data_IF_411323517294
#
_entry.id   IF_411323517294
#
_cell.length_a   1.000
_cell.length_b   1.000
_cell.length_c   1.000
_cell.angle_alpha   90.00
_cell.angle_beta   90.00
_cell.angle_gamma   90.00
#
_symmetry.space_group_name_H-M   'P 1'
#
loop_
_entity.id
_entity.type
_entity.pdbx_description
1 polymer ?
#
# COMPACT_ATOMS: atom_id res chain seq x y z
N UNK A 1 26.19 7.34 -15.56
CA UNK A 1 25.07 6.64 -15.84
C UNK A 1 24.32 7.00 -14.53
N UNK A 2 22.50 7.20 -14.68
CA UNK A 2 21.58 7.97 -13.86
C UNK A 2 21.13 6.48 -13.46
N UNK A 3 21.13 6.36 -11.97
CA UNK A 3 20.43 5.37 -11.46
C UNK A 3 19.09 5.83 -11.34
N UNK A 4 18.41 4.65 -10.72
CA UNK A 4 17.02 4.80 -10.33
C UNK A 4 16.64 5.47 -9.35
N UNK A 5 17.73 5.15 -8.18
CA UNK A 5 17.73 5.82 -6.85
C UNK A 5 19.37 6.03 -6.73
N UNK A 6 19.64 6.75 -6.34
CA UNK A 6 20.65 7.52 -4.79
C UNK A 6 20.20 7.66 -3.50
N UNK A 7 21.08 6.48 -2.89
CA UNK A 7 20.91 6.27 -1.12
C UNK A 7 21.74 6.71 -0.40
N UNK A 8 21.20 7.79 0.55
CA UNK A 8 22.60 8.81 1.26
C UNK A 8 22.05 8.29 2.47
N UNK A 9 23.10 7.92 3.61
CA UNK A 9 22.37 7.56 4.78
C UNK A 9 23.43 9.02 5.44
N UNK A 10 22.86 9.25 6.06
CA UNK A 10 23.55 10.57 7.43
C UNK A 10 24.27 9.68 8.42
N UNK A 11 24.92 10.20 8.87
CA UNK A 11 25.61 9.65 11.06
C UNK A 11 24.62 9.12 11.58
N UNK A 12 23.80 9.83 11.82
CA UNK A 12 22.27 9.93 12.60
C UNK A 12 21.81 8.51 11.97
N UNK A 13 21.37 8.14 10.93
CA UNK A 13 20.93 7.08 11.00
C UNK A 13 21.71 5.83 10.85
N UNK A 14 23.24 6.00 10.66
CA UNK A 14 24.24 5.36 10.49
C UNK A 14 24.30 4.92 12.02
N UNK A 15 23.85 5.84 12.91
CA UNK A 15 24.24 5.35 14.43
C UNK A 15 23.09 5.03 14.98
N UNK A 16 22.12 5.83 14.64
CA UNK A 16 20.75 4.53 15.06
C UNK A 16 21.06 3.60 14.95
N UNK A 17 21.03 3.15 13.51
CA UNK A 17 21.54 1.50 13.34
C UNK A 17 22.23 0.43 14.02
N UNK A 18 23.51 1.48 14.27
CA UNK A 18 24.65 0.91 15.43
C UNK A 18 23.94 0.54 16.66
N UNK A 19 23.11 1.67 17.66
CA UNK A 19 22.55 1.74 18.56
C UNK A 19 21.70 0.18 18.31
N UNK A 20 20.64 0.09 17.74
CA UNK A 20 20.38 -1.09 17.61
C UNK A 20 20.71 -2.66 17.86
N UNK A 21 21.95 -2.34 16.94
CA UNK A 21 22.69 -3.69 16.76
C UNK A 21 23.45 -4.44 18.41
N UNK A 22 24.18 -2.75 18.74
CA UNK A 22 24.79 -2.99 20.02
C UNK A 22 24.00 -3.82 21.37
N UNK A 23 22.10 -2.97 20.85
CA UNK A 23 21.26 -2.93 22.31
C UNK A 23 20.95 -4.70 22.22
N UNK A 24 21.22 -5.41 20.92
CA UNK A 24 20.37 -7.02 20.96
C UNK A 24 19.35 -7.03 20.79
N UNK A 25 18.72 -5.97 20.33
CA UNK A 25 17.23 -5.97 20.22
C UNK A 25 17.10 -6.01 18.93
N UNK A 26 17.07 -7.26 17.55
CA UNK A 26 17.04 -7.25 16.48
C UNK A 26 15.66 -7.92 16.27
N UNK A 27 14.94 -8.10 16.58
CA UNK A 27 13.27 -8.69 16.45
C UNK A 27 12.73 -7.53 16.75
N UNK A 28 11.10 -7.33 16.05
CA UNK A 28 10.08 -6.50 16.56
C UNK A 28 10.18 -5.61 18.05
N UNK A 29 10.09 -4.94 18.39
CA UNK A 29 10.29 -4.24 20.06
C UNK A 29 10.39 -2.44 19.82
N UNK A 30 10.62 -1.85 20.32
CA UNK A 30 10.64 -0.01 21.65
C UNK A 30 10.82 0.47 19.89
N UNK A 31 12.01 0.18 18.92
CA UNK A 31 11.93 1.38 17.92
C UNK A 31 10.75 1.08 17.03
N UNK A 32 10.25 -0.13 16.54
CA UNK A 32 9.27 -0.53 15.23
C UNK A 32 7.39 -0.09 15.99
N UNK A 33 7.40 0.10 17.47
CA UNK A 33 6.71 0.68 18.19
C UNK A 33 6.74 2.53 17.73
N UNK A 34 7.89 2.41 18.34
CA UNK A 34 7.87 4.68 17.89
C UNK A 34 7.69 4.49 16.84
N UNK A 35 8.55 4.18 15.64
CA UNK A 35 8.18 4.04 14.19
C UNK A 35 6.77 3.89 13.96
N UNK A 36 6.06 2.77 13.95
CA UNK A 36 4.03 2.80 13.89
C UNK A 36 3.49 3.98 14.83
N UNK A 37 4.28 4.91 15.88
CA UNK A 37 3.40 5.64 16.45
C UNK A 37 4.05 7.09 15.47
N UNK A 38 4.73 7.54 15.29
CA UNK A 38 5.55 8.38 14.42
C UNK A 38 5.12 8.30 13.08
N UNK A 39 5.10 7.09 12.24
CA UNK A 39 4.58 7.29 10.97
C UNK A 39 2.94 7.79 11.18
N UNK A 40 2.41 7.01 11.71
CA UNK A 40 0.98 7.19 11.55
C UNK A 40 0.36 8.70 12.10
N UNK A 41 1.27 9.20 12.90
CA UNK A 41 0.89 10.46 13.45
C UNK A 41 1.24 11.47 12.40
N UNK A 42 2.66 10.92 11.56
CA UNK A 42 3.07 11.89 10.33
C UNK A 42 1.75 11.55 9.54
N UNK A 43 1.76 10.88 9.05
CA UNK A 43 0.21 10.88 7.60
C UNK A 43 -1.46 10.97 8.22
N UNK A 44 -1.15 11.25 9.90
CA UNK A 44 -2.62 11.68 9.69
C UNK A 44 -3.44 10.34 10.27
N UNK A 45 -2.89 9.29 10.29
CA UNK A 45 -3.56 7.54 10.34
C UNK A 45 -4.24 7.55 11.74
N UNK A 46 -4.70 6.86 12.55
CA UNK A 46 -4.86 6.35 13.76
C UNK A 46 -4.14 5.24 14.14
N UNK A 47 -3.84 4.39 13.71
CA UNK A 47 -2.80 3.47 13.83
C UNK A 47 -1.68 2.94 12.71
N UNK A 48 -0.64 2.90 13.37
CA UNK A 48 0.33 2.13 12.68
C UNK A 48 0.49 0.76 12.73
N UNK A 49 1.44 -0.31 11.84
CA UNK A 49 1.58 -1.57 11.84
C UNK A 49 3.14 -2.22 10.91
N UNK A 50 3.80 -2.35 11.24
CA UNK A 50 5.71 -2.69 10.71
C UNK A 50 5.36 -3.94 10.22
N UNK A 51 5.72 -4.23 9.28
CA UNK A 51 5.85 -5.54 8.38
C UNK A 51 7.15 -5.54 7.40
N UNK A 52 7.69 -6.76 7.50
CA UNK A 52 8.92 -6.97 6.63
C UNK A 52 9.34 -6.42 5.65
N UNK A 53 8.35 -5.69 4.78
CA UNK A 53 8.27 -5.12 3.36
C UNK A 53 7.39 -5.17 3.20
N UNK A 54 6.94 -3.90 1.75
CA UNK A 54 5.62 -3.57 1.56
C UNK A 54 5.06 -4.80 0.77
N UNK A 55 5.37 -5.69 -0.19
CA UNK A 55 4.59 -7.08 0.05
C UNK A 55 4.08 -7.67 1.42
N UNK A 56 4.65 -7.75 2.56
CA UNK A 56 4.16 -8.21 3.27
C UNK A 56 2.76 -7.40 3.92
N UNK A 57 3.05 -5.70 3.83
CA UNK A 57 1.96 -5.00 4.35
C UNK A 57 0.99 -4.82 3.16
N UNK A 58 1.02 -4.94 2.26
CA UNK A 58 -0.64 -5.65 1.29
C UNK A 58 -0.64 -7.05 1.50
N UNK A 59 0.24 -8.14 1.76
CA UNK A 59 -0.44 -9.18 2.60
C UNK A 59 -1.22 -9.45 3.40
N UNK A 60 -0.79 -8.99 4.97
CA UNK A 60 -1.61 -8.92 6.12
C UNK A 60 -3.32 -8.17 5.92
N UNK A 61 -3.76 -7.65 5.19
CA UNK A 61 -4.99 -7.50 4.83
C UNK A 61 -6.35 -8.33 4.49
N UNK A 62 -5.10 -8.96 3.28
CA UNK A 62 -5.37 -9.80 2.56
C UNK A 62 -6.01 -11.12 2.98
N UNK A 63 -4.79 -11.50 3.71
CA UNK A 63 -4.86 -12.52 4.90
C UNK A 63 -6.03 -12.79 5.89
N UNK A 64 -6.78 -11.34 6.53
CA UNK A 64 -7.55 -11.11 7.13
C UNK A 64 -8.93 -11.02 6.79
N UNK A 65 -9.09 -10.55 5.30
CA UNK A 65 -10.35 -10.74 4.70
C UNK A 65 -11.18 -11.36 3.54
N UNK A 66 -10.08 -12.08 3.17
CA UNK A 66 -10.52 -13.04 2.63
C UNK A 66 -10.53 -14.58 2.77
N UNK A 67 -11.76 -15.33 2.12
CA UNK A 67 -11.31 -16.76 1.65
C UNK A 67 -11.41 -17.07 0.54
N UNK A 68 -10.64 -18.58 0.69
CA UNK A 68 -10.04 -19.01 -1.09
C UNK A 68 -11.34 -18.75 -1.78
N UNK A 69 -10.50 -18.37 -2.88
CA UNK A 69 -11.36 -18.45 -4.40
C UNK A 69 -12.07 -17.37 -4.44
N UNK A 70 -12.02 -16.01 -3.43
CA UNK A 70 -12.68 -14.73 -3.26
C UNK A 70 -11.81 -13.60 -4.33
N UNK A 71 -12.50 -12.76 -5.16
CA UNK A 71 -11.41 -12.11 -6.20
C UNK A 71 -11.46 -10.57 -5.33
N UNK A 72 -10.32 -10.23 -6.12
CA UNK A 72 -10.09 -8.55 -5.58
C UNK A 72 -9.19 -7.83 -7.03
N UNK A 73 -10.14 -6.46 -7.03
CA UNK A 73 -9.63 -6.32 -8.15
C UNK A 73 -8.39 -5.53 -8.27
N UNK A 74 -7.46 -5.83 -9.26
CA UNK A 74 -6.11 -4.96 -9.04
C UNK A 74 -5.53 -4.09 -11.00
N UNK A 75 -5.58 -3.27 -10.54
CA UNK A 75 -5.01 -2.63 -11.70
C UNK A 75 -3.37 -3.57 -12.24
N UNK A 76 -3.72 -3.52 -14.25
CA UNK A 76 -2.43 -4.51 -14.77
C UNK A 76 -1.52 -4.07 -14.80
N UNK A 77 -1.68 -2.56 -14.93
CA UNK A 77 0.04 -2.09 -14.43
C UNK A 77 0.29 -1.25 -13.19
N UNK A 78 1.48 -2.21 -12.67
CA UNK A 78 1.58 -2.04 -11.16
C UNK A 78 2.52 -2.98 -10.85
N UNK A 79 3.41 -2.71 -9.43
CA UNK A 79 4.37 -3.64 -9.07
C UNK A 79 3.73 -4.95 -8.98
N UNK A 80 4.12 -6.06 -8.87
CA UNK A 80 3.20 -7.63 -9.40
C UNK A 80 3.20 -7.97 -7.64
N UNK A 81 3.35 -7.32 -6.30
CA UNK A 81 3.27 -7.64 -5.09
C UNK A 81 1.67 -6.93 -5.20
N UNK A 82 1.04 -5.66 -5.48
CA UNK A 82 -0.26 -5.70 -5.30
C UNK A 82 -0.73 -6.65 -5.86
N UNK A 83 -0.90 -8.12 -6.81
CA UNK A 83 -1.84 -9.14 -7.11
C UNK A 83 -1.05 -10.00 -6.70
N UNK A 84 0.13 -10.76 -6.52
CA UNK A 84 0.44 -12.11 -5.85
C UNK A 84 0.40 -12.05 -4.39
N UNK A 85 0.17 -10.83 -4.10
CA UNK A 85 0.07 -11.40 -2.29
C UNK A 85 -1.67 -11.39 -2.54
N UNK A 86 -2.52 -11.20 -3.19
CA UNK A 86 -3.51 -11.72 -2.85
C UNK A 86 -3.89 -13.31 -3.22
N UNK A 87 -3.05 -13.51 -4.33
CA UNK A 87 -2.63 -15.09 -4.51
C UNK A 87 -2.75 -16.15 -3.28
N UNK A 88 -1.42 -14.89 -2.70
CA UNK A 88 -0.85 -15.90 -1.47
C UNK A 88 -1.63 -16.14 -0.52
N UNK A 89 -2.95 -15.18 -0.53
CA UNK A 89 -3.84 -15.13 0.96
C UNK A 89 -5.10 -16.21 0.62
N UNK A 90 -4.54 -17.02 -0.71
CA UNK A 90 -5.86 -17.77 -1.04
C UNK A 90 -7.01 -17.33 -2.13
N UNK A 91 -6.85 -15.86 -2.58
CA UNK A 91 -7.84 -14.94 -3.26
C UNK A 91 -7.29 -15.64 -4.49
N UNK A 92 -7.82 -14.61 -5.46
CA UNK A 92 -7.82 -14.58 -7.08
C UNK A 92 -7.69 -13.05 -7.38
N UNK A 93 -6.99 -12.55 -7.93
CA UNK A 93 -6.57 -11.26 -8.38
C UNK A 93 -7.18 -11.27 -9.86
N UNK A 94 -8.39 -9.81 -10.42
CA UNK A 94 -8.70 -10.05 -10.99
C UNK A 94 -8.02 -8.51 -11.47
N UNK A 95 -7.51 -8.53 -12.72
CA UNK A 95 -7.02 -7.15 -13.46
C UNK A 95 -7.56 -6.58 -14.15
N UNK A 96 -7.48 -5.24 -13.99
CA UNK A 96 -8.41 -4.18 -14.29
C UNK A 96 -7.50 -3.38 -15.34
N UNK A 97 -7.97 -3.14 -16.34
CA UNK A 97 -7.73 -1.74 -17.00
C UNK A 97 -6.85 -0.66 -16.17
N UNK A 98 -5.83 0.21 -16.62
CA UNK A 98 -6.00 1.52 -16.66
C UNK A 98 -5.77 2.24 -17.11
N UNK A 99 -6.58 3.75 -16.72
CA UNK A 99 -6.65 4.86 -17.17
C UNK A 99 -5.12 5.31 -18.06
N UNK A 100 -4.81 5.84 -19.40
CA UNK A 100 -3.34 5.56 -19.95
C UNK A 100 -3.05 6.84 -19.79
N UNK A 101 -3.63 8.20 -19.31
CA UNK A 101 -2.87 9.17 -18.88
C UNK A 101 -2.24 9.18 -18.24
N UNK A 102 -3.04 8.40 -16.71
CA UNK A 102 -2.90 8.76 -15.22
C UNK A 102 -2.38 7.34 -14.77
N UNK A 103 -1.98 6.36 -15.69
CA UNK A 103 -1.80 4.88 -15.17
C UNK A 103 -2.56 4.99 -14.00
N UNK A 104 -3.81 4.93 -13.18
CA UNK A 104 -4.75 4.56 -12.24
C UNK A 104 -5.69 4.09 -12.64
N UNK A 105 -6.15 3.78 -11.75
CA UNK A 105 -6.66 2.20 -12.34
C UNK A 105 -8.46 2.53 -12.61
N UNK A 106 -8.63 1.92 -13.57
CA UNK A 106 -9.80 2.06 -14.91
C UNK A 106 -11.38 1.91 -13.74
N UNK A 107 -12.19 2.72 -13.08
CA UNK A 107 -12.96 2.31 -12.69
C UNK A 107 -14.30 1.36 -13.46
N UNK A 108 -14.03 2.30 -15.02
CA UNK A 108 -15.32 1.59 -15.85
C UNK A 108 -15.01 0.24 -16.45
N UNK A 109 -13.48 -0.09 -16.72
CA UNK A 109 -12.97 -1.56 -16.47
C UNK A 109 -13.46 -2.11 -15.50
N UNK A 110 -13.60 -2.03 -14.34
CA UNK A 110 -13.35 -2.79 -13.34
C UNK A 110 -15.17 -2.99 -13.04
N UNK A 111 -16.17 -1.76 -13.54
CA UNK A 111 -17.42 -2.36 -13.31
C UNK A 111 -18.01 -3.08 -13.89
N UNK A 112 -16.93 -3.73 -15.37
CA UNK A 112 -17.70 -4.86 -15.91
C UNK A 112 -16.84 -6.13 -15.53
N UNK A 113 -15.76 -6.14 -14.38
CA UNK A 113 -15.09 -7.15 -13.79
C UNK A 113 -15.91 -7.72 -12.21
N UNK A 114 -16.57 -6.86 -11.96
CA UNK A 114 -17.29 -7.22 -10.30
C UNK A 114 -17.80 -8.87 -10.70
N UNK A 115 -18.18 -9.58 -9.50
CA UNK A 115 -18.41 -11.07 -9.63
C UNK A 115 -19.11 -10.96 -8.19
N UNK A 116 -19.74 -11.87 -7.58
CA UNK A 116 -20.32 -11.68 -6.48
C UNK A 116 -19.03 -13.00 -5.50
N UNK A 117 -17.98 -12.78 -6.38
CA UNK A 117 -17.03 -13.27 -5.18
C UNK A 117 -15.93 -12.05 -5.53
N UNK A 118 -16.38 -11.02 -5.90
CA UNK A 118 -15.23 -9.81 -5.74
C UNK A 118 -15.52 -9.57 -4.05
N UNK A 119 -14.38 -9.24 -3.39
CA UNK A 119 -14.25 -8.48 -1.81
C UNK A 119 -13.73 -7.53 -1.65
N UNK A 120 -12.83 -7.22 -2.38
CA UNK A 120 -11.65 -6.01 -2.45
C UNK A 120 -11.51 -5.16 -3.71
N UNK A 121 -10.94 -3.84 -3.68
CA UNK A 121 -10.49 -3.44 -4.87
C UNK A 121 -8.77 -2.65 -4.08
N UNK A 122 -7.85 -2.77 -5.00
CA UNK A 122 -7.04 -2.76 -4.48
C UNK A 122 -5.81 -1.65 -5.26
N UNK A 123 -6.66 0.00 -5.20
CA UNK A 123 -6.14 0.66 -6.00
C UNK A 123 -4.62 0.82 -5.86
N UNK A 124 -3.81 1.70 -6.41
CA UNK A 124 -2.27 1.48 -6.72
C UNK A 124 -1.92 3.69 -6.88
N UNK A 125 -1.39 4.08 -5.79
CA UNK A 125 -1.42 5.72 -5.90
C UNK A 125 0.55 5.26 -7.07
N UNK A 126 0.14 5.27 -8.41
CA UNK A 126 1.07 4.82 -8.65
C UNK A 126 1.75 6.06 -9.20
N UNK A 127 3.54 5.85 -9.05
CA UNK A 127 4.70 7.23 -9.03
C UNK A 127 4.45 8.52 -8.52
N UNK A 128 3.54 8.33 -7.37
CA UNK A 128 3.14 9.17 -6.29
C UNK A 128 1.71 9.84 -5.93
N UNK A 129 1.38 9.83 -7.35
CA UNK A 129 0.32 10.06 -7.82
C UNK A 129 -1.21 9.45 -7.21
N UNK A 130 -1.85 10.11 -6.72
CA UNK A 130 -3.28 9.74 -5.96
C UNK A 130 -4.72 9.48 -6.83
N UNK A 131 -4.66 8.41 -6.39
CA UNK A 131 -6.05 8.22 -6.91
C UNK A 131 -7.11 8.73 -6.50
N UNK A 132 -8.49 8.81 -7.37
CA UNK A 132 -9.65 9.79 -7.48
C UNK A 132 -10.21 9.18 -5.80
N UNK A 133 -10.23 9.67 -4.31
CA UNK A 133 -10.51 9.20 -3.41
C UNK A 133 -11.72 8.80 -3.54
N UNK A 134 -12.81 9.83 -3.99
CA UNK A 134 -14.17 9.88 -3.98
C UNK A 134 -14.94 8.86 -5.42
N UNK A 135 -14.07 8.79 -5.78
CA UNK A 135 -14.58 7.92 -6.98
C UNK A 135 -14.63 6.38 -6.18
N UNK A 136 -13.51 6.18 -6.18
CA UNK A 136 -12.64 4.55 -5.76
C UNK A 136 -13.89 4.50 -4.33
N UNK A 137 -14.20 5.26 -3.43
CA UNK A 137 -14.64 5.02 -1.98
C UNK A 137 -16.27 5.03 -2.57
N UNK A 138 -17.06 5.95 -3.69
CA UNK A 138 -18.22 5.31 -4.60
C UNK A 138 -18.18 4.37 -5.00
N UNK A 139 -17.15 3.79 -5.69
CA UNK A 139 -17.22 2.61 -6.24
C UNK A 139 -17.31 1.05 -5.54
N UNK A 140 -16.54 1.28 -4.45
CA UNK A 140 -16.39 0.21 -3.43
C UNK A 140 -17.48 0.40 -2.70
N UNK A 141 -18.22 1.07 -2.07
CA UNK A 141 -19.66 1.10 -1.20
C UNK A 141 -20.51 0.87 -2.32
N UNK A 142 -20.67 0.48 -3.59
CA UNK A 142 -21.94 0.13 -4.76
C UNK A 142 -21.92 -0.77 -4.77
N UNK A 143 -20.44 -1.60 -4.31
CA UNK A 143 -20.42 -2.91 -5.09
C UNK A 143 -19.94 -3.81 -3.40
N UNK A 144 -20.21 -3.37 -2.46
CA UNK A 144 -20.09 -3.47 -0.69
C UNK A 144 -18.60 -4.41 -0.41
N UNK A 145 -17.78 -3.67 -1.32
CA UNK A 145 -15.68 -4.41 -1.93
C UNK A 145 -15.10 -3.09 -0.34
N UNK A 146 -14.04 -3.79 0.28
CA UNK A 146 -13.16 -3.07 0.75
C UNK A 146 -11.89 -2.59 -0.03
N UNK A 147 -11.53 -1.53 0.72
CA UNK A 147 -10.56 -0.64 -0.40
C UNK A 147 -9.08 -0.99 0.38
N UNK A 148 -7.69 -1.68 -0.33
CA UNK A 148 -6.32 -1.58 0.18
C UNK A 148 -5.61 -0.65 -0.52
N UNK A 149 -5.22 0.27 0.01
CA UNK A 149 -4.27 1.00 -1.20
C UNK A 149 -3.40 0.73 -0.73
N UNK A 150 -2.82 0.65 -2.05
CA UNK A 150 -1.00 0.54 -2.05
C UNK A 150 -0.37 1.96 -2.65
N UNK A 151 0.15 2.40 -1.36
CA UNK A 151 0.86 3.67 -1.84
C UNK A 151 2.62 3.65 -1.19
N UNK A 152 2.64 2.11 -1.94
CA UNK A 152 3.78 1.78 -1.72
C UNK A 152 5.01 2.74 -2.17
N UNK A 153 4.63 3.96 -3.35
CA UNK A 153 5.39 4.65 -4.06
C UNK A 153 4.32 5.99 -4.10
N UNK A 154 3.97 6.68 -2.86
CA UNK A 154 3.12 7.86 -2.59
C UNK A 154 3.60 8.02 -1.26
N UNK A 155 4.51 8.11 -0.24
CA UNK A 155 4.92 8.79 0.80
C UNK A 155 4.66 10.41 0.56
N UNK A 156 4.12 10.92 1.18
CA UNK A 156 4.25 12.50 1.63
C UNK A 156 2.75 12.91 0.16
N UNK A 157 2.15 11.83 -0.70
CA UNK A 157 1.32 12.31 -1.88
C UNK A 157 -0.11 12.62 -0.71
N UNK A 158 -0.73 13.87 -1.53
CA UNK A 158 -2.16 14.25 -0.67
C UNK A 158 -2.76 14.40 -2.15
N UNK A 159 -4.62 14.03 -1.55
CA UNK A 159 -5.43 14.28 -1.86
C UNK A 159 -6.24 15.59 -1.25
N UNK A 160 -6.30 16.99 -2.10
CA UNK A 160 -7.66 17.08 -1.57
C UNK A 160 -7.34 18.52 -0.21
N UNK A 161 -5.66 18.13 0.32
CA UNK A 161 -5.02 18.65 1.41
C UNK A 161 -4.52 17.77 2.49
N UNK A 162 -5.18 16.68 2.45
CA UNK A 162 -4.40 15.25 3.01
C UNK A 162 -4.09 14.75 2.62
N UNK A 163 -2.60 13.80 3.70
CA UNK A 163 -1.85 12.85 2.80
C UNK A 163 -3.10 11.82 3.00
N UNK A 164 -2.15 11.06 2.23
CA UNK A 164 -3.10 9.78 1.46
C UNK A 164 -3.41 8.05 2.60
N UNK A 165 -2.38 8.71 3.51
CA UNK A 165 -2.18 7.82 4.35
C UNK A 165 -3.51 7.90 6.16
N UNK A 166 -4.02 9.12 5.73
CA UNK A 166 -4.98 9.57 6.52
C UNK A 166 -6.44 8.96 6.01
N UNK A 167 -6.61 7.88 5.14
CA UNK A 167 -7.04 7.57 4.13
C UNK A 167 -8.35 6.27 5.26
N UNK A 168 -9.32 6.52 5.50
CA UNK A 168 -10.09 4.95 6.09
C UNK A 168 -9.63 3.86 5.29
N UNK A 169 -9.79 2.86 5.91
CA UNK A 169 -9.44 1.25 5.43
C UNK A 169 -8.25 1.32 5.49
N UNK A 170 -7.15 0.16 4.30
CA UNK A 170 -6.39 -0.53 4.79
C UNK A 170 -5.10 0.39 3.96
N UNK A 171 -4.06 1.40 4.27
CA UNK A 171 -3.00 2.43 3.18
C UNK A 171 -1.69 1.30 3.74
N UNK A 172 -1.06 0.84 2.63
CA UNK A 172 0.35 -0.01 2.58
C UNK A 172 0.99 0.72 2.22
N UNK A 173 2.63 0.86 2.88
CA UNK A 173 3.33 1.57 2.22
C UNK A 173 4.65 0.83 2.06
N UNK A 174 5.52 0.78 1.79
CA UNK A 174 7.02 0.50 1.15
C UNK A 174 7.89 1.44 1.52
N UNK A 175 8.95 0.82 2.31
CA UNK A 175 9.95 1.78 2.42
C UNK A 175 11.71 0.83 1.60
N UNK A 176 10.94 0.40 0.71
CA UNK A 176 12.37 -0.34 -0.17
C UNK A 176 13.05 1.29 -1.25
N UNK A 177 13.93 1.20 -0.90
CA UNK A 177 15.28 1.93 -1.49
C UNK A 177 15.01 2.86 -2.67
N UNK A 178 14.16 2.14 -3.71
CA UNK A 178 13.48 2.90 -4.76
C UNK A 178 12.49 3.54 -4.53
N UNK A 179 11.66 3.47 -3.67
CA UNK A 179 10.37 4.04 -3.36
C UNK A 179 10.68 5.29 -2.67
N UNK A 180 10.12 6.37 -3.16
CA UNK A 180 10.03 7.91 -2.36
C UNK A 180 10.41 7.99 -1.12
N UNK A 181 11.84 7.87 -1.07
CA UNK A 181 12.06 8.32 0.61
C UNK A 181 13.52 8.76 0.02
#
# INVERSE_FOLDING_TARGET
MIGIAEIKLTDNEIEAAIAVLKSGGLRQGPQCNAFEEEFAAHVGAKHGMTSSSGSSALHLPYMSMLEPGDEVLCPSFTFIATASMVSMAGGKPVFVDVDPDTFLIDLADAESKVTSRTKAIAPVHLFGNPCDRPAVEGFARKHDLKIVWDAAQAHGAGYDGKDVGSWDDVVCYSFYPSNNM
#
